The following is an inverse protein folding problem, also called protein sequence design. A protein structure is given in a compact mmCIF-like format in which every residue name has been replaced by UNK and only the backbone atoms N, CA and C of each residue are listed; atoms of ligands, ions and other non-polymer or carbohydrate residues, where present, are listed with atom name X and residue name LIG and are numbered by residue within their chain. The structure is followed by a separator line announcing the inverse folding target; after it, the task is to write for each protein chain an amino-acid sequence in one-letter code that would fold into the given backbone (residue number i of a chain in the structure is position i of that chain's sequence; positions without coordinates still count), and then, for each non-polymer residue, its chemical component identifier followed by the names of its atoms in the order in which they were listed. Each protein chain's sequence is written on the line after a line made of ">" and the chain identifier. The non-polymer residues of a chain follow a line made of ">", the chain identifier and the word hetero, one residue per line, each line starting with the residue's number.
data_IF_565495388462
#
_entry.id   IF_565495388462
#
_cell.length_a   1.000
_cell.length_b   1.000
_cell.length_c   1.000
_cell.angle_alpha   90.00
_cell.angle_beta   90.00
_cell.angle_gamma   90.00
#
_symmetry.space_group_name_H-M   'P 1'
#
loop_
_entity.id
_entity.type
_entity.pdbx_description
1 polymer ?
#
# COMPACT_ATOMS: atom_id res chain seq x y z
N UNK A 1 7.39 -1.81 14.96
CA UNK A 1 6.37 -1.75 14.19
C UNK A 1 6.45 -0.26 13.65
N UNK A 2 5.68 0.12 12.37
CA UNK A 2 5.53 1.07 11.88
C UNK A 2 4.41 1.66 12.04
N UNK A 3 3.33 3.02 12.28
CA UNK A 3 2.52 3.44 12.28
C UNK A 3 2.81 4.26 11.31
N UNK A 4 1.68 4.38 10.47
CA UNK A 4 1.98 5.02 8.85
C UNK A 4 0.60 6.07 8.60
N UNK A 5 0.22 7.15 8.91
CA UNK A 5 -0.75 8.21 8.46
C UNK A 5 -0.69 8.49 7.10
N UNK A 6 -1.47 8.61 6.27
CA UNK A 6 -1.58 9.34 4.90
C UNK A 6 -2.27 10.50 4.94
N UNK A 7 -1.93 11.55 3.78
CA UNK A 7 -2.10 12.57 3.75
C UNK A 7 -3.58 12.66 3.93
N UNK A 8 -4.78 11.34 3.66
CA UNK A 8 -5.91 11.28 3.15
C UNK A 8 -6.19 10.95 5.07
N UNK A 9 -5.73 10.12 5.45
CA UNK A 9 -5.95 10.50 6.83
C UNK A 9 -6.36 8.71 7.08
N UNK A 10 -5.46 7.69 6.28
CA UNK A 10 -5.61 6.51 6.63
C UNK A 10 -4.52 6.08 7.24
N UNK A 11 -4.86 5.20 8.22
CA UNK A 11 -4.05 4.66 9.36
C UNK A 11 -3.90 3.62 9.03
N UNK A 12 -2.35 2.64 9.72
CA UNK A 12 -2.07 1.54 9.17
C UNK A 12 -0.64 1.10 9.93
N UNK A 13 -0.49 0.15 10.44
CA UNK A 13 0.11 -0.45 11.31
C UNK A 13 0.94 -1.65 10.45
N UNK A 14 2.20 -1.41 9.99
CA UNK A 14 3.19 -2.22 9.25
C UNK A 14 4.49 -2.76 10.09
N UNK A 15 5.23 -4.15 9.54
CA UNK A 15 6.37 -4.43 10.18
C UNK A 15 7.05 -4.02 8.85
N UNK A 16 7.78 -3.29 9.05
CA UNK A 16 9.29 -2.88 8.10
C UNK A 16 9.67 -3.77 7.63
N UNK A 17 9.63 -5.13 8.16
CA UNK A 17 10.70 -6.16 6.92
C UNK A 17 9.36 -6.56 5.98
N UNK A 18 8.67 -6.38 5.56
CA UNK A 18 7.57 -6.56 4.48
C UNK A 18 8.31 -6.46 3.28
N UNK A 19 9.33 -5.31 3.58
CA UNK A 19 10.16 -4.71 2.28
C UNK A 19 11.07 -5.30 1.99
N UNK A 20 11.66 -6.21 2.44
CA UNK A 20 12.92 -7.01 2.85
C UNK A 20 12.72 -8.78 2.13
N UNK A 21 12.27 -8.30 1.38
CA UNK A 21 11.03 -9.67 0.35
C UNK A 21 11.81 -9.77 -1.26
N UNK A 22 12.50 -10.29 -1.61
CA UNK A 22 12.41 -10.24 -3.00
C UNK A 22 11.47 -10.13 -4.02
N UNK A 23 10.02 -10.94 -4.07
CA UNK A 23 9.20 -11.20 -3.95
C UNK A 23 7.90 -9.82 -4.15
N UNK A 24 8.07 -9.34 -3.48
CA UNK A 24 7.46 -7.76 -2.93
C UNK A 24 8.25 -6.85 -3.57
N UNK A 25 9.80 -6.91 -3.87
CA UNK A 25 10.36 -6.17 -4.11
C UNK A 25 10.21 -5.94 -5.86
N UNK A 26 10.24 -7.41 -6.43
CA UNK A 26 9.83 -6.82 -8.29
C UNK A 26 8.48 -6.50 -8.28
N UNK A 27 7.30 -7.31 -7.12
CA UNK A 27 6.75 -6.73 -7.59
C UNK A 27 6.19 -4.80 -7.88
N UNK A 28 6.90 -4.08 -6.70
CA UNK A 28 7.08 -2.47 -6.57
C UNK A 28 8.11 -2.35 -7.92
N UNK A 29 8.75 -2.76 -7.97
CA UNK A 29 9.70 -2.26 -9.86
C UNK A 29 8.49 -2.79 -10.73
N UNK A 30 7.77 -3.59 -10.72
CA UNK A 30 6.86 -3.84 -11.75
C UNK A 30 5.42 -2.11 -11.78
N UNK A 31 5.21 -2.10 -10.76
CA UNK A 31 4.00 -1.15 -10.18
C UNK A 31 5.14 -0.02 -10.76
N UNK A 32 6.37 0.44 -9.95
CA UNK A 32 6.89 1.76 -10.44
C UNK A 32 6.68 1.58 -11.78
N UNK A 33 7.20 1.05 -12.49
CA UNK A 33 7.12 0.84 -14.37
C UNK A 33 5.69 1.25 -15.12
N UNK A 34 4.94 0.79 -13.81
CA UNK A 34 3.21 1.79 -14.97
C UNK A 34 2.25 0.42 -14.72
N UNK A 35 2.90 -1.03 -14.21
CA UNK A 35 2.11 -1.82 -14.59
C UNK A 35 1.15 -2.11 -13.15
N UNK A 36 0.16 -1.27 -13.02
CA UNK A 36 -0.93 -1.12 -12.15
C UNK A 36 -1.21 -2.33 -11.88
N UNK A 37 -1.33 -3.51 -12.91
CA UNK A 37 -2.41 -5.09 -12.60
C UNK A 37 -1.48 -5.66 -12.08
N UNK A 38 -0.31 -5.53 -11.91
CA UNK A 38 0.60 -6.00 -10.16
C UNK A 38 0.28 -5.68 -9.31
N UNK A 39 -0.43 -4.62 -8.72
CA UNK A 39 -0.86 -3.97 -7.84
C UNK A 39 -1.78 -4.92 -6.51
N UNK A 40 -2.83 -5.64 -7.04
CA UNK A 40 -3.27 -6.52 -6.28
C UNK A 40 -2.59 -7.49 -5.48
N UNK A 41 -1.92 -8.52 -6.34
CA UNK A 41 -0.54 -9.03 -5.93
C UNK A 41 0.01 -8.48 -4.76
N UNK A 42 1.04 -7.19 -5.21
CA UNK A 42 1.78 -6.81 -4.18
C UNK A 42 1.00 -6.46 -2.71
N UNK A 43 -0.64 -6.04 -2.83
CA UNK A 43 -1.02 -5.87 -1.68
C UNK A 43 -1.05 -6.86 -1.02
N UNK A 44 -1.27 -8.24 -1.77
CA UNK A 44 -2.00 -9.39 -1.27
C UNK A 44 -0.65 -9.68 -0.43
N UNK A 45 0.10 -9.65 -0.94
CA UNK A 45 1.73 -9.91 -0.04
C UNK A 45 2.04 -9.36 1.20
N UNK A 46 1.86 -7.91 1.26
CA UNK A 46 1.88 -6.69 2.41
C UNK A 46 1.05 -6.06 3.30
N UNK A 47 -0.02 -6.39 2.95
CA UNK A 47 -1.33 -6.33 3.61
C UNK A 47 -1.97 -7.35 4.41
N UNK A 48 -2.77 -7.58 5.92
CA UNK A 48 -3.58 -8.74 5.76
C UNK A 48 -4.92 -8.44 4.69
N UNK A 49 -5.93 -9.50 5.29
CA UNK A 49 -6.87 -9.38 4.68
C UNK A 49 -7.80 -7.73 4.90
N UNK A 50 -7.29 -7.72 6.17
CA UNK A 50 -8.56 -6.85 6.99
C UNK A 50 -8.05 -5.65 6.64
N UNK A 51 -6.40 -5.78 6.39
CA UNK A 51 -6.12 -3.88 5.93
C UNK A 51 -6.39 -3.86 4.29
N UNK A 52 -6.10 -4.43 3.68
CA UNK A 52 -6.40 -4.48 2.03
C UNK A 52 -8.36 -4.18 2.36
N UNK A 53 -8.89 -4.59 2.57
CA UNK A 53 -10.48 -4.09 3.08
C UNK A 53 -10.42 -3.19 3.71
N UNK A 54 -9.81 -2.56 4.73
CA UNK A 54 -9.76 -1.34 5.15
C UNK A 54 -9.75 -0.10 4.15
N UNK A 55 -8.16 -0.36 3.58
CA UNK A 55 -7.51 0.37 2.25
C UNK A 55 -8.81 0.83 0.93
N UNK A 56 -9.47 -0.15 0.94
CA UNK A 56 -10.34 -0.08 -0.03
C UNK A 56 -11.75 0.61 0.45
N UNK A 57 -12.09 0.20 1.59
CA UNK A 57 -13.18 1.22 2.21
C UNK A 57 -12.89 2.86 2.38
N UNK A 58 -11.43 2.97 2.94
CA UNK A 58 -11.15 4.36 2.75
C UNK A 58 -10.82 4.82 1.91
N UNK A 59 -10.91 4.04 0.26
CA UNK A 59 -10.84 5.03 -0.84
C UNK A 59 -12.21 4.72 -1.48
N UNK A 60 -12.96 3.95 -1.44
CA UNK A 60 -14.52 3.83 -2.36
C UNK A 60 -14.85 5.28 -1.94
N UNK A 61 -15.72 5.65 -3.31
CA UNK A 61 -16.45 6.04 -3.20
C UNK A 61 -17.79 6.54 -3.41
N UNK A 62 -18.88 7.52 -3.30
CA UNK A 62 -20.34 7.51 -2.99
C UNK A 62 -20.87 6.58 -4.46
N UNK A 63 -20.42 6.32 -5.25
CA UNK A 63 -20.96 5.54 -6.59
C UNK A 63 -20.22 3.76 -6.20
N UNK A 64 -20.10 3.64 -4.81
CA UNK A 64 -19.80 1.99 -4.93
C UNK A 64 -18.95 1.95 -5.33
N UNK A 65 -17.80 2.73 -6.12
CA UNK A 65 -16.25 2.25 -6.86
C UNK A 65 -14.98 2.33 -6.21
N UNK A 66 -14.54 1.58 -6.03
CA UNK A 66 -12.84 1.79 -6.03
C UNK A 66 -12.03 2.46 -6.39
N UNK A 67 -11.81 3.48 -6.72
CA UNK A 67 -10.63 4.06 -8.15
C UNK A 67 -9.09 3.45 -7.66
N UNK A 68 -8.32 3.07 -8.81
CA UNK A 68 -7.15 2.56 -8.61
C UNK A 68 -6.16 3.73 -7.99
N UNK A 69 -6.71 4.81 -9.30
CA UNK A 69 -5.66 6.13 -8.80
C UNK A 69 -6.02 6.15 -7.25
N UNK A 70 -6.67 6.29 -6.74
CA UNK A 70 -6.99 6.02 -4.97
C UNK A 70 -5.97 5.30 -4.66
N UNK A 71 -5.95 3.83 -4.96
CA UNK A 71 -5.42 3.11 -4.43
C UNK A 71 -3.97 3.18 -4.52
N UNK A 72 -3.40 3.36 -5.61
CA UNK A 72 -2.27 3.80 -6.02
C UNK A 72 -1.68 4.72 -5.26
N UNK A 73 -2.26 6.04 -5.14
CA UNK A 73 -1.73 7.24 -4.40
C UNK A 73 -1.23 6.68 -2.61
N UNK A 74 -2.37 5.77 -2.40
CA UNK A 74 -2.72 5.45 -0.96
C UNK A 74 -1.30 4.60 -0.67
N UNK A 75 -0.86 3.86 -1.40
CA UNK A 75 -0.41 2.85 -1.85
C UNK A 75 1.56 3.08 -1.79
N UNK A 76 1.75 5.03 -2.35
CA UNK A 76 2.81 5.16 -2.39
C UNK A 76 3.17 6.06 -1.36
N UNK A 77 2.18 6.52 -0.46
CA UNK A 77 2.22 7.49 1.07
C UNK A 77 2.69 6.16 2.06
N UNK A 78 1.86 4.74 1.77
CA UNK A 78 2.25 3.75 2.48
C UNK A 78 4.21 3.55 2.14
N UNK A 79 4.44 3.34 1.39
CA UNK A 79 5.57 2.91 0.91
C UNK A 79 6.87 3.87 1.64
N UNK A 80 6.64 5.57 1.73
CA UNK A 80 7.31 6.33 1.50
C UNK A 80 7.37 6.73 3.41
N UNK A 81 5.72 6.17 4.17
CA UNK A 81 6.01 6.29 5.59
C UNK A 81 7.23 4.81 5.92
N UNK A 82 7.38 4.20 5.43
CA UNK A 82 7.39 2.18 5.58
C UNK A 82 9.12 3.12 5.32
N UNK A 83 9.42 3.63 4.17
CA UNK A 83 11.14 4.08 4.16
C UNK A 83 11.40 5.16 5.16
N UNK A 84 10.78 5.67 5.34
CA UNK A 84 11.07 6.88 6.45
C UNK A 84 11.12 6.01 7.92
N UNK A 85 10.59 4.91 8.48
CA UNK A 85 10.72 4.06 9.70
C UNK A 85 11.81 3.84 9.35
N UNK A 86 12.41 2.55 8.27
CA UNK A 86 13.25 2.05 8.00
C UNK A 86 14.44 3.37 8.44
N UNK A 87 14.58 4.44 7.94
CA UNK A 87 15.72 4.57 7.84
C UNK A 87 16.08 5.52 9.85
N UNK A 88 15.29 5.13 10.69
CA UNK A 88 15.58 5.57 12.03
C UNK A 88 16.14 4.34 12.75
#
# INVERSE_FOLDING_TARGET
>A
MAHIVTKTGFEIDMTPDVLDDMEVFDLIVEVDKGDATKLPALLALILTPEQKTALYEHCRKENGRVPISAVVAEFAQIMEGMRDAEKK
#
